data_IF_093563985384
#
_entry.id   IF_093563985384
#
_cell.length_a   1.000
_cell.length_b   1.000
_cell.length_c   1.000
_cell.angle_alpha   90.00
_cell.angle_beta   90.00
_cell.angle_gamma   90.00
#
_symmetry.space_group_name_H-M   'P 1'
#
loop_
_entity.id
_entity.type
_entity.pdbx_description
1 polymer ?
#
# COMPACT_ATOMS: atom_id res chain seq x y z
N UNK A 1 7.26 -12.96 -28.28
CA UNK A 1 6.62 -14.05 -27.09
C UNK A 1 7.62 -13.41 -25.57
N UNK A 2 6.66 -13.36 -24.37
CA UNK A 2 7.31 -12.94 -23.59
C UNK A 2 7.86 -14.48 -22.86
N UNK A 3 9.19 -13.95 -22.60
CA UNK A 3 8.81 -15.38 -21.26
C UNK A 3 8.30 -14.98 -19.67
N UNK A 4 8.18 -16.52 -19.70
CA UNK A 4 7.40 -16.69 -18.18
C UNK A 4 7.89 -15.82 -16.74
N UNK A 5 9.07 -15.15 -16.92
CA UNK A 5 9.65 -13.98 -16.17
C UNK A 5 8.98 -13.05 -16.57
N UNK A 6 8.87 -12.58 -17.80
CA UNK A 6 8.62 -11.14 -18.01
C UNK A 6 6.78 -10.93 -17.69
N UNK A 7 6.01 -12.06 -18.00
CA UNK A 7 4.75 -11.98 -18.05
C UNK A 7 4.67 -12.06 -16.42
N UNK A 8 5.00 -12.51 -15.37
CA UNK A 8 4.84 -12.68 -13.68
C UNK A 8 5.20 -11.09 -13.17
N UNK A 9 6.14 -10.62 -14.05
CA UNK A 9 6.99 -8.69 -13.72
C UNK A 9 5.41 -8.46 -14.28
N UNK A 10 4.91 -8.49 -15.10
CA UNK A 10 4.10 -7.43 -16.20
C UNK A 10 2.72 -7.55 -15.00
N UNK A 11 2.30 -8.81 -14.07
CA UNK A 11 1.30 -8.80 -13.49
C UNK A 11 1.71 -8.26 -12.25
N UNK A 12 2.75 -8.50 -11.51
CA UNK A 12 3.20 -8.15 -9.94
C UNK A 12 3.07 -6.02 -10.53
N UNK A 13 3.33 -5.52 -11.34
CA UNK A 13 3.26 -4.41 -12.24
C UNK A 13 1.59 -4.12 -11.67
N UNK A 14 1.06 -4.29 -12.63
CA UNK A 14 -0.63 -4.27 -12.55
C UNK A 14 -1.15 -4.17 -11.06
N UNK A 15 -0.67 -4.99 -10.28
CA UNK A 15 -1.03 -5.02 -9.15
C UNK A 15 -1.02 -4.07 -8.45
N UNK A 16 0.41 -3.36 -7.97
CA UNK A 16 0.92 -2.70 -7.60
C UNK A 16 0.65 -1.52 -7.95
N UNK A 17 0.06 -0.96 -9.67
CA UNK A 17 -0.85 0.50 -9.45
C UNK A 17 -2.30 0.16 -9.43
N UNK A 18 -2.73 -0.84 -8.95
CA UNK A 18 -4.32 -0.88 -8.51
C UNK A 18 -3.83 -0.48 -6.93
N UNK A 19 -2.54 -1.13 -6.15
CA UNK A 19 -2.58 -0.50 -5.00
C UNK A 19 -2.80 0.89 -4.94
N UNK A 20 -1.79 1.48 -5.62
CA UNK A 20 -1.71 2.97 -5.48
C UNK A 20 -2.44 3.92 -5.80
N UNK A 21 -3.87 3.03 -6.77
CA UNK A 21 -5.58 3.52 -6.91
C UNK A 21 -5.92 3.56 -5.60
N UNK A 22 -6.17 2.80 -5.42
CA UNK A 22 -6.70 2.49 -3.42
C UNK A 22 -5.90 3.47 -2.76
N UNK A 23 -4.34 3.65 -2.58
CA UNK A 23 -4.19 4.59 -1.61
C UNK A 23 -4.58 5.79 -2.14
N UNK A 24 -4.16 6.10 -2.86
CA UNK A 24 -4.96 7.63 -3.31
C UNK A 24 -6.46 8.13 -3.03
N UNK A 25 -6.85 6.88 -3.37
CA UNK A 25 -8.47 7.12 -2.90
C UNK A 25 -8.78 7.04 -1.29
N UNK A 26 -7.87 6.43 -0.79
CA UNK A 26 -7.94 6.91 0.53
C UNK A 26 -7.05 7.90 1.06
N UNK A 27 -6.42 8.36 0.56
CA UNK A 27 -5.83 9.96 0.69
C UNK A 27 -6.86 11.02 0.79
N UNK A 28 -7.57 10.73 -0.21
CA UNK A 28 -9.13 11.76 -0.21
C UNK A 28 -9.80 11.84 0.89
N UNK A 29 -9.86 10.93 1.45
CA UNK A 29 -10.78 10.26 3.20
C UNK A 29 -10.74 11.44 4.01
N UNK A 30 -10.56 12.40 3.70
CA UNK A 30 -10.22 13.57 4.50
C UNK A 30 -11.74 13.64 5.55
N UNK A 31 -11.92 13.07 6.72
CA UNK A 31 -12.94 13.25 7.57
C UNK A 31 -12.42 13.73 8.99
N UNK A 32 -13.08 13.74 10.13
CA UNK A 32 -12.01 14.15 11.58
C UNK A 32 -11.19 13.18 11.68
N UNK A 33 -11.00 12.28 11.59
CA UNK A 33 -9.75 11.42 11.96
C UNK A 33 -8.63 10.83 10.76
N UNK A 34 -7.45 10.73 10.75
CA UNK A 34 -6.65 10.41 9.70
C UNK A 34 -6.67 8.62 9.24
N UNK A 35 -7.67 8.41 8.81
CA UNK A 35 -7.87 7.31 8.43
C UNK A 35 -6.53 6.58 8.33
N UNK A 36 -5.14 7.09 7.79
CA UNK A 36 -4.19 6.39 7.16
C UNK A 36 -3.52 5.76 8.76
N UNK A 37 -3.53 7.13 9.45
CA UNK A 37 -2.74 6.56 10.90
C UNK A 37 -3.47 5.62 11.44
N UNK A 38 -4.59 5.63 11.65
CA UNK A 38 -5.43 4.09 12.21
C UNK A 38 -5.13 3.12 11.27
N UNK A 39 -5.03 2.79 10.42
CA UNK A 39 -4.89 1.91 9.32
C UNK A 39 -3.20 1.58 9.64
N UNK A 40 -2.20 2.58 9.46
CA UNK A 40 -1.19 2.01 9.50
C UNK A 40 -0.76 1.59 11.31
N UNK A 41 -1.54 1.83 12.19
CA UNK A 41 -1.51 1.51 13.29
C UNK A 41 -2.10 -0.20 13.52
N UNK A 42 -3.15 -0.16 12.92
CA UNK A 42 -3.36 -1.74 12.66
C UNK A 42 -2.54 -2.27 11.88
N UNK A 43 -1.79 -1.63 11.25
CA UNK A 43 -0.81 -2.62 9.98
C UNK A 43 0.25 -2.95 11.08
N UNK A 44 0.71 -2.29 12.01
CA UNK A 44 1.56 -2.11 12.75
C UNK A 44 1.80 -3.35 14.03
N UNK A 45 0.00 -3.61 14.29
CA UNK A 45 -0.34 -4.70 15.04
C UNK A 45 0.17 -6.22 14.57
N UNK A 46 1.18 -6.62 13.66
CA UNK A 46 1.56 -7.65 13.32
C UNK A 46 0.56 -9.07 13.94
N UNK A 47 0.71 -9.03 15.20
CA UNK A 47 -0.27 -10.02 15.64
C UNK A 47 -1.45 -10.27 15.77
N UNK A 48 -2.09 -9.16 15.71
CA UNK A 48 -3.44 -9.15 15.26
C UNK A 48 -4.06 -9.08 13.80
N UNK A 49 -3.19 -8.57 12.65
CA UNK A 49 -3.25 -8.81 11.32
C UNK A 49 -3.11 -10.32 10.69
N UNK A 50 -1.45 -11.07 11.63
CA UNK A 50 -1.90 -12.49 11.42
C UNK A 50 -3.04 -13.19 11.80
N UNK A 51 -3.45 -13.11 12.73
CA UNK A 51 -4.87 -13.74 13.63
C UNK A 51 -5.86 -13.47 12.63
N UNK A 52 -6.07 -12.00 12.10
CA UNK A 52 -7.62 -11.80 11.00
C UNK A 52 -7.67 -12.52 9.76
N UNK A 53 -5.84 -12.32 9.05
CA UNK A 53 -5.64 -12.71 8.02
C UNK A 53 -5.84 -14.46 7.83
N UNK A 54 -5.35 -14.90 8.95
CA UNK A 54 -5.12 -16.41 8.65
C UNK A 54 -4.20 -16.92 8.47
N UNK A 55 -2.58 -15.69 8.72
CA UNK A 55 -1.22 -16.11 7.93
C UNK A 55 0.01 -16.17 8.92
N UNK A 56 0.64 -16.72 8.79
CA UNK A 56 1.86 -16.53 9.24
C UNK A 56 2.55 -14.97 9.58
N UNK A 57 3.02 -14.72 10.95
CA UNK A 57 3.00 -13.23 11.44
C UNK A 57 3.91 -12.56 10.56
N UNK A 58 5.08 -13.43 10.29
CA UNK A 58 6.42 -13.24 9.36
C UNK A 58 5.91 -12.16 7.77
N UNK A 59 4.49 -13.36 7.32
CA UNK A 59 3.79 -12.21 5.95
C UNK A 59 3.78 -10.93 6.40
N UNK A 60 3.69 -10.57 7.33
CA UNK A 60 2.73 -9.37 7.65
C UNK A 60 3.69 -8.26 8.43
N UNK A 61 4.57 -8.81 9.02
CA UNK A 61 5.51 -8.38 9.52
C UNK A 61 6.52 -6.37 8.41
N UNK A 62 6.48 -6.81 7.47
CA UNK A 62 6.77 -5.56 6.13
C UNK A 62 5.53 -4.77 5.66
N UNK A 63 4.42 -5.43 6.49
CA UNK A 63 2.97 -4.66 5.72
C UNK A 63 2.70 -3.20 6.08
N UNK A 64 3.41 -2.84 7.21
CA UNK A 64 3.27 -1.66 7.23
C UNK A 64 3.99 -0.85 6.56
N UNK A 65 5.45 -1.59 6.94
CA UNK A 65 5.97 -0.39 5.97
C UNK A 65 6.27 -0.14 4.85
N UNK A 66 5.65 -1.24 3.87
CA UNK A 66 5.46 -1.12 2.57
C UNK A 66 4.25 -0.19 2.09
N UNK A 67 3.47 0.20 3.16
CA UNK A 67 2.27 0.69 3.09
C UNK A 67 2.83 2.18 3.56
N UNK A 68 3.52 2.56 4.43
CA UNK A 68 3.61 4.04 4.54
C UNK A 68 4.57 4.68 3.14
N UNK A 69 5.95 3.69 2.62
CA UNK A 69 5.96 3.74 1.95
C UNK A 69 5.38 4.09 0.74
N UNK A 70 4.89 3.79 0.29
CA UNK A 70 3.46 3.94 -0.88
C UNK A 70 3.17 4.93 -0.50
N UNK A 71 2.28 5.10 0.64
CA UNK A 71 1.36 6.57 0.93
C UNK A 71 2.45 7.85 0.81
N UNK A 72 3.66 7.51 1.01
CA UNK A 72 5.00 8.62 0.83
C UNK A 72 5.06 8.99 -0.55
N UNK A 73 5.25 7.92 -1.65
CA UNK A 73 5.11 8.37 -2.72
C UNK A 73 3.83 8.71 -3.42
N UNK A 74 2.87 8.29 -3.34
CA UNK A 74 1.34 9.18 -3.54
C UNK A 74 1.73 10.64 -3.17
N UNK A 75 1.93 10.56 -2.41
CA UNK A 75 1.78 12.45 -1.47
C UNK A 75 3.33 13.05 -2.46
N UNK A 76 4.40 12.32 -2.57
CA UNK A 76 5.62 13.18 -3.48
C UNK A 76 4.91 13.51 -5.28
N UNK A 77 4.16 12.34 -5.51
CA UNK A 77 3.89 12.32 -6.68
C UNK A 77 2.78 13.74 -7.22
N UNK A 78 1.70 13.42 -6.65
CA UNK A 78 0.89 14.23 -6.31
C UNK A 78 1.00 16.30 -5.66
N UNK A 79 1.99 16.30 -5.38
CA UNK A 79 2.81 17.34 -5.25
C UNK A 79 3.67 18.03 -6.36
N UNK A 80 4.58 17.53 -6.93
CA UNK A 80 5.09 17.39 -7.92
C UNK A 80 4.80 17.58 -9.52
N UNK A 81 2.74 17.67 -9.39
CA UNK A 81 2.20 17.76 -10.65
C UNK A 81 1.62 19.03 -10.16
N UNK A 82 1.34 19.58 -9.18
CA UNK A 82 0.84 20.43 -8.90
C UNK A 82 1.48 21.97 -8.99
N UNK A 83 3.33 21.60 -10.10
CA UNK A 83 3.66 22.64 -9.99
C UNK A 83 4.38 23.09 -11.37
N UNK A 84 3.26 22.62 -12.46
CA UNK A 84 3.26 23.49 -14.11
C UNK A 84 2.22 24.22 -14.83
#
# INVERSE_FOLDING_TARGET
>A
MLTFREFRESEVEKEKEKALDVVRKGMNLQGDRDFWDDFLSLCGNSGGMAALLDVPREKITALGGRIGEMRRKVGEADHHDSGK
#
